data_IF_155171410152
#
_entry.id   IF_155171410152
#
_cell.length_a   1.000
_cell.length_b   1.000
_cell.length_c   1.000
_cell.angle_alpha   90.00
_cell.angle_beta   90.00
_cell.angle_gamma   90.00
#
_symmetry.space_group_name_H-M   'P 1'
#
loop_
_entity.id
_entity.type
_entity.pdbx_description
1 polymer ?
#
# COMPACT_ATOMS: atom_id res chain seq x y z
N UNK A 1 -2.17 -16.28 18.65
CA UNK A 1 -1.85 -15.19 19.34
C UNK A 1 -2.65 -14.56 19.81
N UNK A 2 -3.14 -14.71 21.73
CA UNK A 2 -4.36 -14.45 22.23
C UNK A 2 -4.07 -12.01 21.95
N UNK A 3 -4.78 -11.56 21.26
CA UNK A 3 -5.10 -9.86 21.66
C UNK A 3 -4.90 -9.22 22.55
N UNK A 4 -4.45 -9.71 23.63
CA UNK A 4 -4.84 -9.22 25.37
C UNK A 4 -3.30 -9.09 25.51
N UNK A 5 -2.00 -9.23 25.20
CA UNK A 5 -0.89 -9.41 25.43
C UNK A 5 -0.19 -7.73 24.93
N UNK A 6 -0.84 -7.34 23.93
CA UNK A 6 -0.63 -5.54 23.39
C UNK A 6 0.81 -6.03 22.60
N UNK A 7 1.42 -7.08 21.99
CA UNK A 7 2.38 -7.44 21.46
C UNK A 7 1.83 -8.21 20.34
N UNK A 8 1.57 -7.62 19.07
CA UNK A 8 1.65 -8.19 17.85
C UNK A 8 2.32 -8.46 16.57
N UNK A 9 3.45 -9.72 16.62
CA UNK A 9 4.50 -9.48 16.00
C UNK A 9 4.45 -9.62 14.47
N UNK A 10 4.15 -8.48 13.88
CA UNK A 10 3.85 -8.71 12.40
C UNK A 10 4.35 -9.86 11.63
N UNK A 11 5.45 -10.18 12.33
CA UNK A 11 6.75 -11.27 11.18
C UNK A 11 5.63 -13.16 11.33
N UNK A 12 5.09 -12.64 12.69
CA UNK A 12 4.29 -14.01 13.31
C UNK A 12 2.78 -14.19 12.74
N UNK A 13 2.36 -13.11 12.86
CA UNK A 13 1.12 -13.03 11.83
C UNK A 13 1.29 -13.08 10.69
N UNK A 14 2.27 -12.54 10.15
CA UNK A 14 2.26 -12.98 8.19
C UNK A 14 2.70 -14.76 7.75
N UNK A 15 3.54 -15.07 8.65
CA UNK A 15 3.70 -16.28 8.41
C UNK A 15 2.56 -17.10 8.97
N UNK A 16 1.76 -17.02 10.17
CA UNK A 16 -0.01 -17.59 10.42
C UNK A 16 -1.09 -17.89 9.24
N UNK A 17 -0.71 -16.11 8.47
CA UNK A 17 -1.80 -15.91 7.81
C UNK A 17 -1.51 -16.85 6.52
N UNK A 18 -0.22 -16.76 5.92
CA UNK A 18 -0.01 -17.47 4.86
C UNK A 18 -0.13 -19.15 4.98
N UNK A 19 0.38 -19.82 6.22
CA UNK A 19 0.26 -21.29 6.45
C UNK A 19 -1.31 -21.44 6.76
N UNK A 20 -1.93 -20.31 7.00
CA UNK A 20 -3.98 -20.65 7.08
C UNK A 20 -4.79 -20.57 5.77
N UNK A 21 -3.69 -19.95 5.25
CA UNK A 21 -4.83 -19.43 3.55
C UNK A 21 -3.66 -20.57 2.25
N UNK A 22 -3.63 -21.28 2.55
CA UNK A 22 -2.84 -22.15 1.70
C UNK A 22 -3.74 -22.58 0.23
N UNK A 23 -3.04 -22.14 -1.10
CA UNK A 23 -3.42 -22.45 -2.15
C UNK A 23 -4.05 -23.77 -2.35
N UNK A 24 -3.67 -24.40 -2.35
CA UNK A 24 -4.42 -26.14 -1.82
C UNK A 24 -5.79 -26.09 -1.27
N UNK A 25 -6.49 -25.16 -0.73
CA UNK A 25 -7.54 -25.13 0.44
C UNK A 25 -8.88 -24.69 0.12
N UNK A 26 -7.88 -22.70 -0.86
CA UNK A 26 -9.00 -22.08 -1.01
C UNK A 26 -9.01 -21.80 -2.62
N UNK A 27 -8.21 -22.23 -3.39
CA UNK A 27 -8.20 -22.05 -4.65
C UNK A 27 -7.72 -20.97 -5.17
N UNK A 28 -6.85 -20.01 -4.44
CA UNK A 28 -7.21 -18.54 -4.21
C UNK A 28 -6.08 -17.90 -3.75
N UNK A 29 -5.08 -17.09 -4.25
CA UNK A 29 -4.31 -16.32 -3.04
C UNK A 29 -4.47 -14.76 -3.39
N UNK A 30 -3.87 -13.88 -2.15
CA UNK A 30 -3.80 -12.62 -2.17
C UNK A 30 -2.98 -11.87 -1.73
N UNK A 31 -2.96 -10.43 -2.25
CA UNK A 31 -2.06 -9.56 -2.27
C UNK A 31 -2.18 -8.50 -0.54
N UNK A 32 -1.48 -7.91 -0.13
CA UNK A 32 -1.72 -7.35 1.09
C UNK A 32 -0.73 -6.47 1.30
N UNK A 33 -0.52 -5.56 2.03
CA UNK A 33 0.33 -4.39 2.77
C UNK A 33 -0.32 -4.41 3.82
N UNK A 34 0.26 -4.58 4.82
CA UNK A 34 -0.06 -4.84 6.43
C UNK A 34 1.11 -3.37 6.93
N UNK A 35 0.70 -2.74 8.21
CA UNK A 35 0.65 -1.68 8.20
C UNK A 35 0.88 -1.41 9.96
N UNK A 36 1.79 -1.54 10.71
CA UNK A 36 1.36 -1.36 12.21
C UNK A 36 1.90 0.23 12.52
N UNK A 37 1.29 0.74 12.93
CA UNK A 37 1.60 2.38 13.27
C UNK A 37 1.64 2.46 14.99
N UNK A 38 2.86 2.72 15.16
CA UNK A 38 3.22 2.96 16.59
C UNK A 38 3.02 4.51 16.59
N UNK A 39 1.84 5.07 17.24
CA UNK A 39 1.36 6.62 17.55
C UNK A 39 2.17 7.36 18.23
N UNK A 40 2.98 6.35 19.63
CA UNK A 40 3.53 6.73 20.90
C UNK A 40 4.59 7.21 21.00
N UNK A 41 5.21 6.29 19.91
CA UNK A 41 7.16 5.98 20.09
C UNK A 41 7.30 6.60 18.16
N UNK A 42 6.26 6.91 17.17
CA UNK A 42 6.69 7.11 16.16
C UNK A 42 7.36 6.08 15.27
N UNK A 43 7.08 5.33 15.12
CA UNK A 43 7.16 4.24 14.40
C UNK A 43 5.84 3.69 13.66
N UNK A 44 7.17 3.32 12.33
CA UNK A 44 5.64 2.25 11.63
C UNK A 44 6.22 1.01 11.10
N UNK A 45 5.55 -0.25 11.61
CA UNK A 45 6.27 -1.61 10.96
C UNK A 45 5.43 -2.01 10.06
N UNK A 46 6.34 -2.39 8.53
CA UNK A 46 5.41 -2.76 7.53
C UNK A 46 5.45 -4.10 7.34
N UNK A 47 4.87 -4.39 6.48
CA UNK A 47 5.26 -5.82 5.70
C UNK A 47 4.56 -6.34 4.27
N UNK A 48 5.06 -6.26 3.22
CA UNK A 48 4.46 -6.79 1.90
C UNK A 48 4.54 -7.55 1.43
N UNK A 49 3.02 -8.57 1.30
CA UNK A 49 2.91 -9.48 0.22
C UNK A 49 2.57 -9.38 -1.46
N UNK A 50 3.07 -8.97 -2.01
CA UNK A 50 2.58 -8.68 -3.77
C UNK A 50 1.98 -7.74 -3.79
N UNK A 51 1.76 -6.70 -2.74
CA UNK A 51 1.03 -5.46 -3.05
C UNK A 51 1.65 -4.35 -3.62
N UNK A 52 1.49 -3.25 -4.18
CA UNK A 52 2.16 -2.00 -4.25
C UNK A 52 2.50 -1.56 -2.84
N UNK A 53 3.85 -1.35 -2.82
CA UNK A 53 4.99 -0.91 -1.49
C UNK A 53 4.28 0.64 -1.12
N UNK A 54 3.86 0.70 0.05
CA UNK A 54 3.55 1.37 0.91
C UNK A 54 4.63 3.26 0.60
N UNK A 55 4.16 3.70 0.51
CA UNK A 55 5.00 5.49 0.19
C UNK A 55 4.74 6.13 1.96
N UNK A 56 6.02 6.71 2.10
CA UNK A 56 6.34 7.03 3.65
C UNK A 56 6.99 8.88 2.48
N UNK A 57 5.83 9.77 2.79
CA UNK A 57 6.09 10.97 2.26
C UNK A 57 6.63 11.82 3.82
N UNK A 58 8.07 12.29 3.38
CA UNK A 58 8.22 13.14 5.42
C UNK A 58 8.82 13.67 4.86
N UNK A 59 8.93 15.20 5.60
CA UNK A 59 10.18 16.60 5.11
C UNK A 59 10.35 16.48 3.83
N UNK A 60 9.32 15.98 2.66
CA UNK A 60 9.10 16.73 1.21
C UNK A 60 10.14 15.17 0.91
N UNK A 61 10.01 14.35 1.09
CA UNK A 61 11.04 13.25 0.54
C UNK A 61 9.99 12.42 0.38
N UNK A 62 9.91 11.36 -0.64
CA UNK A 62 9.18 9.88 -0.39
C UNK A 62 10.20 8.71 -0.31
N UNK A 63 9.88 7.79 0.64
CA UNK A 63 10.62 6.76 0.76
C UNK A 63 9.81 5.65 0.54
N UNK A 64 10.12 4.62 -0.58
CA UNK A 64 9.18 3.42 -0.73
C UNK A 64 9.19 2.73 0.69
N UNK A 65 8.53 2.12 0.93
CA UNK A 65 8.58 1.43 2.24
C UNK A 65 8.63 -0.69 1.74
N UNK A 66 9.75 -1.07 2.50
CA UNK A 66 9.71 -2.75 2.29
C UNK A 66 9.64 -3.14 0.73
N UNK A 67 11.02 -2.26 0.53
CA UNK A 67 11.52 -3.02 -1.16
C UNK A 67 11.56 -4.52 -1.37
N UNK A 68 11.79 -5.06 -0.22
CA UNK A 68 11.86 -6.62 -0.24
C UNK A 68 10.20 -7.28 -0.53
N UNK A 69 9.85 -8.39 -1.50
CA UNK A 69 8.84 -8.71 -1.85
C UNK A 69 8.74 -9.99 -0.70
N UNK A 70 7.46 -10.40 0.24
CA UNK A 70 7.08 -11.50 0.86
C UNK A 70 6.49 -12.52 0.82
N UNK A 71 6.38 -12.25 -1.03
CA UNK A 71 5.83 -13.29 -1.82
C UNK A 71 4.29 -12.81 -1.42
N UNK A 72 3.31 -13.08 -2.49
CA UNK A 72 1.83 -13.29 -2.15
C UNK A 72 1.44 -14.80 -0.73
N UNK A 73 0.86 -14.17 -0.64
CA UNK A 73 -0.11 -15.28 0.78
C UNK A 73 -0.76 -16.13 -0.06
N UNK A 74 -0.90 -17.69 0.67
CA UNK A 74 -1.18 -18.42 0.02
C UNK A 74 0.01 -19.74 -0.40
N UNK A 75 0.82 -19.31 -0.96
CA UNK A 75 1.80 -20.37 -1.22
C UNK A 75 2.87 -20.90 -0.86
N UNK A 76 2.67 -20.48 1.05
CA UNK A 76 3.54 -21.07 1.86
C UNK A 76 4.85 -20.92 1.88
N UNK A 77 5.27 -19.58 1.57
CA UNK A 77 6.43 -19.65 0.97
C UNK A 77 6.72 -17.86 1.89
N UNK A 78 5.72 -16.98 2.56
CA UNK A 78 6.14 -16.00 3.32
C UNK A 78 7.10 -16.21 4.39
N UNK A 79 7.99 -15.60 4.57
CA UNK A 79 8.95 -15.83 5.67
C UNK A 79 9.08 -14.62 7.34
N UNK A 80 7.35 -14.10 6.53
CA UNK A 80 7.52 -12.64 7.64
C UNK A 80 8.42 -11.59 7.51
N UNK A 81 9.04 -11.11 6.58
CA UNK A 81 9.85 -10.20 6.95
C UNK A 81 8.66 -8.75 7.19
N UNK A 82 9.49 -8.10 7.90
CA UNK A 82 8.88 -6.79 8.58
C UNK A 82 10.09 -5.70 8.58
N UNK A 83 9.69 -4.77 8.33
CA UNK A 83 10.75 -3.16 8.38
C UNK A 83 10.23 -2.41 9.18
N UNK A 84 10.81 -1.70 10.29
CA UNK A 84 10.90 -0.71 10.63
C UNK A 84 11.17 0.58 10.13
N UNK A 85 10.46 1.82 10.32
CA UNK A 85 10.69 2.98 10.24
C UNK A 85 10.59 4.01 10.98
N UNK A 86 11.08 5.53 11.29
CA UNK A 86 10.27 6.18 12.32
C UNK A 86 10.01 7.30 11.29
N UNK A 87 8.84 7.83 11.94
CA UNK A 87 7.74 8.69 11.28
C UNK A 87 8.20 10.19 12.29
N UNK A 88 7.77 11.20 11.63
CA UNK A 88 7.64 12.26 12.37
C UNK A 88 6.78 13.26 11.62
N UNK A 89 6.08 13.86 13.06
CA UNK A 89 4.98 14.84 12.80
C UNK A 89 5.23 15.61 11.28
N UNK A 90 3.94 15.49 11.18
CA UNK A 90 3.68 16.29 9.62
C UNK A 90 3.56 15.00 8.17
N UNK A 91 4.30 13.87 8.58
CA UNK A 91 4.60 12.74 7.83
C UNK A 91 3.07 11.96 7.05
N UNK A 92 3.35 11.71 5.79
CA UNK A 92 1.93 11.07 5.35
C UNK A 92 2.19 9.69 5.06
N UNK A 93 1.67 8.70 5.25
CA UNK A 93 1.77 7.58 5.03
C UNK A 93 0.80 7.33 3.35
N UNK A 94 0.77 6.74 2.91
CA UNK A 94 0.23 6.29 2.17
C UNK A 94 0.35 4.54 1.57
N UNK A 95 -0.79 3.92 1.24
CA UNK A 95 -0.64 2.16 0.84
C UNK A 95 -1.77 2.29 -0.25
N UNK A 96 -1.73 1.84 -1.50
CA UNK A 96 -2.67 1.68 -2.41
C UNK A 96 -2.82 0.50 -2.97
N UNK A 97 -3.69 -0.28 -3.57
CA UNK A 97 -3.78 -1.17 -4.46
C UNK A 97 -3.40 -1.13 -5.69
N UNK A 98 -2.86 -2.28 -6.76
CA UNK A 98 -2.55 -2.29 -8.10
C UNK A 98 -3.60 -1.57 -9.15
N UNK A 99 -4.56 -1.55 -9.12
CA UNK A 99 -5.91 -0.86 -9.50
C UNK A 99 -5.84 0.69 -9.80
N UNK A 100 -4.61 1.43 -8.70
CA UNK A 100 -4.45 2.93 -9.35
C UNK A 100 -3.51 2.79 -10.28
N UNK A 101 -2.38 2.18 -10.47
CA UNK A 101 -1.63 1.93 -11.32
C UNK A 101 -1.38 1.35 -12.40
N UNK A 102 -2.73 0.31 -12.74
CA UNK A 102 -3.21 -0.49 -14.19
C UNK A 102 -3.94 0.50 -14.71
N UNK A 103 -4.58 0.95 -14.47
CA UNK A 103 -5.63 1.67 -14.63
C UNK A 103 -4.87 2.10 -16.16
N UNK A 104 -5.76 1.50 -17.36
CA UNK A 104 -5.77 2.09 -18.71
C UNK A 104 -6.52 2.92 -19.38
N UNK A 105 -5.76 3.61 -20.54
CA UNK A 105 -5.97 4.96 -21.30
C UNK A 105 -6.74 4.16 -22.16
N UNK A 106 -7.13 4.24 -23.37
CA UNK A 106 -8.00 3.82 -24.58
C UNK A 106 -7.01 3.86 -25.79
N UNK A 107 -5.11 3.55 -25.46
CA UNK A 107 -4.76 3.42 -26.06
C UNK A 107 -3.92 1.88 -25.68
N UNK A 108 -4.21 1.54 -24.04
CA UNK A 108 -3.85 0.42 -23.53
C UNK A 108 -2.45 0.80 -22.51
N UNK A 109 -2.27 2.27 -22.45
CA UNK A 109 -1.33 2.57 -21.55
C UNK A 109 -1.66 2.76 -20.39
N UNK A 110 -0.92 2.50 -18.91
CA UNK A 110 -0.68 2.17 -17.68
C UNK A 110 -0.19 3.46 -16.84
N UNK A 111 -0.91 3.94 -16.08
CA UNK A 111 -0.83 4.99 -14.90
C UNK A 111 0.61 4.54 -14.27
N UNK A 112 1.24 3.67 -13.90
CA UNK A 112 2.26 3.07 -13.23
C UNK A 112 2.65 4.23 -12.12
N UNK A 113 3.72 3.27 -11.62
CA UNK A 113 3.97 3.86 -9.93
C UNK A 113 4.86 5.03 -10.40
N UNK A 114 5.41 5.15 -11.02
CA UNK A 114 6.49 6.46 -11.58
C UNK A 114 5.48 7.78 -11.27
N UNK A 115 3.98 8.16 -11.57
CA UNK A 115 2.98 8.79 -12.29
C UNK A 115 2.66 8.96 -10.56
N UNK A 116 2.31 7.93 -9.90
CA UNK A 116 1.83 8.24 -8.68
C UNK A 116 2.58 8.76 -7.45
N UNK A 117 3.97 8.18 -7.48
CA UNK A 117 5.44 9.19 -6.80
C UNK A 117 5.60 10.68 -7.16
N UNK A 118 5.35 10.88 -8.57
CA UNK A 118 5.76 12.33 -9.11
C UNK A 118 4.72 13.07 -8.51
N UNK A 119 2.96 12.61 -8.77
CA UNK A 119 1.91 12.98 -7.82
C UNK A 119 1.94 13.69 -6.51
N UNK A 120 2.36 12.16 -5.34
CA UNK A 120 3.00 12.24 -4.08
C UNK A 120 3.87 13.83 -3.92
N UNK A 121 4.69 13.70 -4.67
CA UNK A 121 5.81 14.54 -4.93
C UNK A 121 5.66 16.19 -4.44
N UNK A 122 4.95 16.45 -6.08
CA UNK A 122 4.14 17.94 -6.42
C UNK A 122 3.02 18.41 -5.16
N UNK A 123 2.35 17.46 -4.82
CA UNK A 123 1.61 17.65 -3.83
C UNK A 123 1.97 17.11 -2.80
N UNK A 124 3.39 17.53 -2.18
CA UNK A 124 3.97 17.14 -0.93
C UNK A 124 3.58 18.27 0.48
N UNK A 125 2.56 18.90 0.00
CA UNK A 125 2.62 20.40 1.13
C UNK A 125 0.51 20.36 1.08
N UNK A 126 0.29 19.47 0.40
CA UNK A 126 -1.23 19.57 0.37
C UNK A 126 -1.95 18.93 1.73
N UNK A 127 -3.05 19.15 1.98
CA UNK A 127 -3.88 18.26 2.70
C UNK A 127 -4.05 16.82 2.20
N UNK A 128 -4.28 16.03 3.12
CA UNK A 128 -4.72 14.80 2.41
C UNK A 128 -5.77 14.55 1.42
N UNK A 129 -6.96 15.49 2.36
CA UNK A 129 -8.19 15.41 1.42
C UNK A 129 -8.36 15.97 -0.11
N UNK A 130 -6.95 17.01 -0.47
CA UNK A 130 -6.60 17.69 -1.18
C UNK A 130 -5.49 16.62 -2.29
N UNK A 131 -4.86 16.14 -1.36
CA UNK A 131 -4.15 14.90 -2.32
C UNK A 131 -4.79 13.63 -2.77
N UNK A 132 -6.06 13.15 -2.34
CA UNK A 132 -7.41 12.23 -2.47
C UNK A 132 -7.82 12.61 -3.93
N UNK A 133 -8.33 14.32 -3.90
CA UNK A 133 -8.78 15.19 -4.82
C UNK A 133 -8.13 14.88 -6.30
N UNK A 134 -6.72 15.35 -5.68
CA UNK A 134 -5.65 15.12 -7.15
C UNK A 134 -5.50 13.79 -7.95
N UNK A 135 -5.49 12.71 -6.82
CA UNK A 135 -5.82 11.50 -7.20
C UNK A 135 -7.04 10.91 -7.82
N UNK A 136 -7.88 10.98 -7.68
CA UNK A 136 -8.99 11.06 -8.40
C UNK A 136 -9.51 12.27 -9.84
N UNK A 137 -8.67 13.32 -10.02
CA UNK A 137 -8.31 14.08 -11.07
C UNK A 137 -7.53 13.31 -11.79
N UNK A 138 -6.28 12.46 -11.40
CA UNK A 138 -5.02 11.61 -12.06
C UNK A 138 -6.41 10.71 -12.97
N UNK A 139 -6.83 9.66 -12.33
CA UNK A 139 -8.00 8.65 -12.50
C UNK A 139 -8.46 8.66 -13.46
N UNK A 140 -9.67 10.07 -13.70
CA UNK A 140 -10.93 11.03 -14.82
C UNK A 140 -9.84 11.05 -15.85
N UNK A 141 -8.28 11.81 -15.62
CA UNK A 141 -7.65 12.50 -16.74
C UNK A 141 -7.52 10.99 -17.45
N UNK A 142 -6.94 9.83 -16.65
CA UNK A 142 -6.21 8.72 -17.28
C UNK A 142 -7.25 8.11 -18.04
N UNK A 143 -8.37 8.27 -17.96
CA UNK A 143 -9.61 7.67 -18.20
C UNK A 143 -10.59 8.30 -18.41
N UNK A 144 -10.69 9.07 -19.45
CA UNK A 144 -11.85 10.01 -19.47
C UNK A 144 -13.32 9.64 -20.00
N UNK A 145 -13.41 8.55 -20.78
CA UNK A 145 -14.30 8.02 -21.32
C UNK A 145 -15.12 7.14 -19.86
N UNK A 146 -16.23 8.18 -19.78
CA UNK A 146 -16.90 7.78 -18.67
C UNK A 146 -18.14 6.52 -18.75
N UNK A 147 -17.94 5.97 -20.37
CA UNK A 147 -18.80 4.90 -20.65
C UNK A 147 -17.43 3.48 -19.92
N UNK A 148 -16.77 4.11 -19.77
CA UNK A 148 -15.76 2.41 -19.91
C UNK A 148 -15.35 2.61 -18.10
N UNK A 149 -15.90 1.30 -17.62
CA UNK A 149 -15.22 1.49 -16.08
C UNK A 149 -13.81 1.06 -15.77
N UNK A 150 -13.16 1.24 -14.29
CA UNK A 150 -12.25 0.32 -14.38
C UNK A 150 -12.45 -1.28 -14.38
N UNK A 151 -10.99 -1.66 -14.91
CA UNK A 151 -10.50 -2.81 -14.87
C UNK A 151 -10.56 -3.50 -13.61
N UNK A 152 -10.44 -2.71 -12.39
CA UNK A 152 -9.84 -3.57 -11.18
C UNK A 152 -10.27 -2.66 -10.36
N UNK A 153 -10.29 -2.67 -8.87
CA UNK A 153 -11.02 -2.35 -7.74
C UNK A 153 -10.22 -1.16 -7.62
N UNK A 154 -10.37 0.02 -7.00
CA UNK A 154 -9.30 1.16 -6.76
C UNK A 154 -9.48 1.15 -5.06
N UNK A 155 -8.01 0.85 -4.50
CA UNK A 155 -8.21 1.21 -3.52
C UNK A 155 -7.03 2.46 -3.03
N UNK A 156 -7.42 3.44 -2.24
CA UNK A 156 -6.34 4.30 -1.88
C UNK A 156 -6.19 4.57 0.21
N UNK A 157 -5.51 4.30 0.82
CA UNK A 157 -5.64 4.62 1.93
C UNK A 157 -4.06 6.03 2.78
N UNK A 158 -4.71 7.07 3.41
CA UNK A 158 -3.50 8.06 3.20
C UNK A 158 -4.21 8.19 5.11
N UNK A 159 -2.64 8.24 5.89
CA UNK A 159 -2.82 8.55 6.98
C UNK A 159 -1.52 10.33 7.10
N UNK A 160 -1.95 10.40 7.88
CA UNK A 160 -0.96 11.70 8.63
C UNK A 160 -0.77 12.01 9.90
N UNK A 161 0.51 11.71 10.20
CA UNK A 161 0.89 11.80 12.04
C UNK A 161 1.02 13.33 12.07
#
# INVERSE_FOLDING_TARGET
ISPEDGVFPLADFMKMLDASFLFERFETYMTASFVILDTMNGEVEVSNAGNPHPLLLQQGVIQVLDSENNGAIGFGIVEGITRKYRIHEGSKLLLFTDGIIDVRDSNGSRIGEGTVIDLLKSEKDSALGELFSRFRGLLKKHLPDTSRSFEDDITLVGIQF
#
